data_IF_771398611648
#
_entry.id   IF_771398611648
#
_cell.length_a   1.000
_cell.length_b   1.000
_cell.length_c   1.000
_cell.angle_alpha   90.00
_cell.angle_beta   90.00
_cell.angle_gamma   90.00
#
_symmetry.space_group_name_H-M   'P 1'
#
loop_
_entity.id
_entity.type
_entity.pdbx_description
1 polymer ?
#
# COMPACT_ATOMS: atom_id res chain seq x y z
N UNK A 1 29.96 45.38 -17.52
CA UNK A 1 30.66 45.39 -16.12
C UNK A 1 31.05 43.90 -15.49
N UNK A 2 32.32 43.79 -15.92
CA UNK A 2 32.51 41.99 -15.52
C UNK A 2 32.70 42.47 -13.78
N UNK A 3 32.75 40.85 -12.88
CA UNK A 3 33.24 40.67 -11.92
C UNK A 3 33.60 39.86 -11.91
N UNK A 4 34.71 38.92 -12.17
CA UNK A 4 35.40 38.01 -11.85
C UNK A 4 36.09 38.14 -10.53
N UNK A 5 35.99 37.31 -9.90
CA UNK A 5 37.40 37.31 -8.71
C UNK A 5 36.98 35.79 -7.96
N UNK A 6 37.44 34.33 -8.79
CA UNK A 6 37.91 33.23 -7.91
C UNK A 6 38.71 33.72 -6.87
N UNK A 7 39.21 32.88 -6.12
CA UNK A 7 40.68 33.15 -5.28
C UNK A 7 41.30 31.78 -5.52
N UNK A 8 42.45 32.28 -5.60
CA UNK A 8 43.77 30.96 -6.16
C UNK A 8 44.15 30.35 -4.78
N UNK A 9 44.00 28.95 -5.27
CA UNK A 9 44.85 27.82 -4.05
C UNK A 9 46.31 27.63 -4.51
N UNK A 10 46.96 27.75 -3.68
CA UNK A 10 48.59 27.94 -3.58
C UNK A 10 48.92 25.87 -4.00
N UNK A 11 49.67 25.93 -4.65
CA UNK A 11 49.67 24.49 -5.02
C UNK A 11 51.22 23.53 -3.80
N UNK A 12 51.29 24.28 -2.59
CA UNK A 12 52.72 23.84 -2.39
C UNK A 12 52.54 23.14 -0.86
N UNK A 13 51.14 22.52 -0.44
CA UNK A 13 51.01 22.11 0.66
C UNK A 13 50.57 20.47 0.27
N UNK A 14 51.42 19.73 -0.50
CA UNK A 14 51.27 18.29 -0.52
C UNK A 14 53.10 17.91 -0.22
N UNK A 15 53.46 17.81 1.02
CA UNK A 15 54.50 16.68 1.15
C UNK A 15 54.08 16.05 2.70
N UNK A 16 53.94 14.91 2.89
CA UNK A 16 54.83 13.90 3.63
C UNK A 16 53.74 13.73 5.35
N UNK A 17 53.29 12.41 5.14
CA UNK A 17 53.50 11.49 6.66
C UNK A 17 52.95 10.29 5.79
N UNK A 18 53.30 9.64 5.55
CA UNK A 18 53.31 8.20 5.23
C UNK A 18 53.15 7.96 6.93
N UNK A 19 52.11 7.59 7.30
CA UNK A 19 52.03 6.37 8.31
C UNK A 19 51.38 5.59 8.14
N UNK A 20 52.38 4.27 8.28
CA UNK A 20 51.28 2.41 8.32
C UNK A 20 50.62 2.78 8.78
N UNK A 21 48.95 2.46 8.48
CA UNK A 21 47.97 2.09 9.32
C UNK A 21 47.72 0.43 8.66
N UNK A 22 48.25 -0.36 9.71
CA UNK A 22 48.14 -1.83 9.78
C UNK A 22 47.39 -1.73 11.17
N UNK A 23 46.11 -2.75 11.30
CA UNK A 23 45.50 -3.01 12.63
C UNK A 23 44.76 -1.56 13.41
N UNK A 24 43.36 -1.32 12.68
CA UNK A 24 42.50 -1.23 13.61
C UNK A 24 41.06 -1.21 12.82
N UNK A 25 40.54 -2.33 12.25
CA UNK A 25 39.81 -2.49 12.14
C UNK A 25 38.74 -4.00 12.70
N UNK A 26 39.11 -4.45 14.51
CA UNK A 26 38.35 -5.04 14.68
C UNK A 26 37.48 -4.11 15.22
N UNK A 27 36.23 -3.80 14.83
CA UNK A 27 35.51 -3.14 15.66
C UNK A 27 34.50 -3.99 16.08
N UNK A 28 34.70 -4.25 17.69
CA UNK A 28 33.76 -5.31 18.51
C UNK A 28 32.52 -4.75 18.22
N UNK A 29 32.19 -5.34 16.86
CA UNK A 29 29.96 -4.79 17.23
C UNK A 29 29.87 -6.12 18.71
N UNK A 30 29.37 -4.80 19.58
CA UNK A 30 28.30 -5.67 20.77
C UNK A 30 27.50 -6.47 20.13
N UNK A 31 27.10 -7.64 20.49
CA UNK A 31 26.00 -8.26 20.11
C UNK A 31 24.36 -7.07 19.94
N UNK A 32 24.35 -6.92 18.90
CA UNK A 32 23.03 -6.03 18.48
C UNK A 32 21.58 -6.67 19.20
N UNK A 33 21.31 -6.26 20.70
CA UNK A 33 20.22 -6.49 21.31
C UNK A 33 19.48 -6.76 20.41
N UNK A 34 18.27 -7.65 20.47
CA UNK A 34 16.66 -7.81 19.79
C UNK A 34 15.79 -6.35 20.13
N UNK A 35 15.81 -5.99 19.10
CA UNK A 35 15.19 -4.41 19.14
C UNK A 35 13.38 -4.34 18.42
N UNK A 36 12.90 -4.41 19.03
CA UNK A 36 11.60 -4.21 18.59
C UNK A 36 10.95 -2.83 18.75
N UNK A 37 10.89 -2.51 17.84
CA UNK A 37 9.99 -0.95 17.21
C UNK A 37 8.44 -0.50 17.16
N UNK A 38 8.12 -0.53 17.98
CA UNK A 38 6.06 -1.10 17.74
C UNK A 38 5.28 0.15 18.08
N UNK A 39 4.15 0.55 17.47
CA UNK A 39 3.20 1.24 17.43
C UNK A 39 2.14 1.62 18.78
N UNK A 40 2.31 0.55 19.21
CA UNK A 40 1.71 -0.29 20.40
C UNK A 40 2.45 -1.34 21.10
N UNK A 41 2.15 -1.33 22.72
CA UNK A 41 2.76 -2.45 23.35
C UNK A 41 1.88 -3.65 23.47
N UNK A 42 2.00 -4.68 23.00
CA UNK A 42 1.50 -5.73 23.14
C UNK A 42 2.57 -7.02 23.74
N UNK A 43 2.77 -6.85 25.06
CA UNK A 43 3.56 -7.97 25.96
C UNK A 43 4.08 -9.50 25.72
N UNK A 44 2.70 -9.89 24.99
CA UNK A 44 3.11 -11.16 24.63
C UNK A 44 4.01 -11.16 23.31
N UNK A 45 4.05 -10.30 22.40
CA UNK A 45 5.44 -10.31 21.49
C UNK A 45 6.70 -10.82 22.08
N UNK A 46 6.76 -10.71 22.84
CA UNK A 46 8.12 -10.66 24.10
C UNK A 46 8.22 -12.15 23.92
N UNK A 47 7.19 -12.89 24.26
CA UNK A 47 7.68 -14.49 24.49
C UNK A 47 7.29 -15.49 23.33
N UNK A 48 7.54 -14.61 22.10
CA UNK A 48 7.59 -14.98 20.40
C UNK A 48 8.76 -15.71 19.98
N UNK A 49 9.61 -16.41 19.63
CA UNK A 49 10.83 -17.48 19.35
C UNK A 49 11.81 -16.45 18.54
N UNK A 50 12.31 -15.25 18.62
CA UNK A 50 12.26 -14.77 17.76
C UNK A 50 14.21 -14.59 17.08
N UNK A 51 14.91 -15.99 18.15
CA UNK A 51 15.90 -16.55 17.49
C UNK A 51 15.76 -17.41 16.89
N UNK A 52 14.77 -18.06 16.49
CA UNK A 52 14.50 -18.48 14.84
C UNK A 52 14.20 -18.22 14.12
N UNK A 53 14.60 -18.63 12.48
CA UNK A 53 14.15 -18.19 11.45
C UNK A 53 12.77 -18.47 11.48
N UNK A 54 11.82 -17.82 10.78
CA UNK A 54 10.03 -17.99 10.70
C UNK A 54 9.61 -19.19 10.28
N UNK A 55 10.58 -19.97 9.01
CA UNK A 55 10.26 -21.17 8.64
C UNK A 55 10.15 -22.38 9.89
N UNK A 56 10.67 -22.05 11.34
CA UNK A 56 11.24 -23.31 11.85
C UNK A 56 10.24 -22.62 12.96
N UNK A 57 9.50 -21.59 13.32
CA UNK A 57 8.71 -21.08 14.71
C UNK A 57 7.77 -22.85 14.73
N UNK A 58 7.26 -22.67 15.99
CA UNK A 58 6.38 -23.54 16.31
C UNK A 58 4.93 -23.77 15.72
N UNK A 59 4.23 -24.74 15.10
CA UNK A 59 3.59 -25.01 14.35
C UNK A 59 2.17 -24.32 14.70
N UNK A 60 1.97 -24.54 16.11
CA UNK A 60 1.14 -24.05 17.09
C UNK A 60 0.64 -22.66 17.24
N UNK A 61 2.14 -22.09 16.78
CA UNK A 61 1.91 -20.86 16.13
C UNK A 61 1.29 -20.16 15.13
N UNK A 62 1.53 -20.95 14.52
CA UNK A 62 0.76 -20.58 12.83
C UNK A 62 -0.60 -20.58 13.24
N UNK A 63 -1.48 -19.60 12.28
CA UNK A 63 -2.68 -20.31 11.97
C UNK A 63 -2.66 -20.13 10.14
N UNK A 64 -4.06 -21.16 10.36
CA UNK A 64 -3.63 -21.86 8.61
C UNK A 64 -5.01 -20.66 7.83
N UNK A 65 -4.37 -19.46 7.24
CA UNK A 65 -5.27 -18.82 6.06
C UNK A 65 -4.69 -18.44 5.00
N UNK A 66 -5.54 -18.29 4.22
CA UNK A 66 -5.10 -17.79 2.77
C UNK A 66 -4.70 -17.10 2.65
N UNK A 67 -3.40 -16.98 2.01
CA UNK A 67 -2.43 -16.37 1.63
C UNK A 67 -1.98 -15.74 -0.01
N UNK A 68 -1.97 -14.56 -0.52
CA UNK A 68 -0.83 -14.48 -1.64
C UNK A 68 0.39 -14.91 -2.34
N UNK A 69 1.01 -14.91 -3.19
CA UNK A 69 2.04 -15.04 -3.54
C UNK A 69 3.02 -14.29 -3.03
N UNK A 70 4.26 -14.56 -2.19
CA UNK A 70 5.10 -13.45 -1.85
C UNK A 70 6.35 -14.14 -1.70
N UNK A 71 7.62 -12.96 -2.56
CA UNK A 71 8.96 -13.60 -2.50
C UNK A 71 9.84 -13.45 -1.34
N UNK A 72 8.70 -13.06 -0.36
CA UNK A 72 9.57 -13.43 1.46
C UNK A 72 8.25 -14.64 2.47
N UNK A 73 9.09 -15.01 3.25
CA UNK A 73 8.77 -15.80 3.65
C UNK A 73 7.55 -15.33 4.94
N UNK A 74 6.41 -15.37 4.36
CA UNK A 74 5.24 -14.70 5.46
C UNK A 74 4.37 -15.91 6.26
N UNK A 75 3.42 -15.44 7.21
CA UNK A 75 3.12 -16.15 7.90
C UNK A 75 2.38 -15.73 9.20
N UNK A 76 1.17 -16.49 9.25
CA UNK A 76 -0.01 -15.96 10.34
C UNK A 76 0.51 -16.33 11.52
N UNK A 77 0.42 -15.66 12.55
CA UNK A 77 0.61 -15.98 14.08
C UNK A 77 -0.52 -15.29 14.81
N UNK A 78 -0.33 -16.45 15.85
CA UNK A 78 -1.74 -16.03 16.59
C UNK A 78 -0.66 -15.21 18.42
N UNK A 79 -1.34 -14.33 18.36
CA UNK A 79 -0.60 -13.70 19.65
C UNK A 79 -1.41 -13.10 20.59
N UNK A 80 -2.29 -13.70 21.56
CA UNK A 80 -2.78 -13.76 22.45
C UNK A 80 -4.60 -13.55 21.91
N UNK A 81 -5.19 -12.75 21.61
CA UNK A 81 -6.81 -13.04 20.73
C UNK A 81 -6.44 -12.26 19.21
N UNK A 82 -5.33 -11.79 19.26
CA UNK A 82 -4.96 -11.23 17.54
C UNK A 82 -4.04 -11.70 16.57
N UNK A 83 -4.58 -12.05 15.42
CA UNK A 83 -3.73 -12.87 14.10
C UNK A 83 -2.65 -11.46 13.76
N UNK A 84 -1.11 -11.76 13.40
CA UNK A 84 -0.59 -10.90 13.04
C UNK A 84 -0.10 -11.93 11.58
N UNK A 85 0.28 -11.07 10.66
CA UNK A 85 0.83 -11.28 9.74
C UNK A 85 2.63 -10.79 10.15
N UNK A 86 3.77 -11.75 9.83
CA UNK A 86 5.03 -11.78 9.77
C UNK A 86 5.48 -11.97 8.86
N UNK A 87 6.54 -10.93 8.32
CA UNK A 87 7.09 -10.95 7.00
C UNK A 87 8.46 -11.20 7.39
N UNK A 88 9.08 -11.96 7.14
CA UNK A 88 10.72 -11.45 7.28
C UNK A 88 11.50 -11.74 6.24
N UNK A 89 12.33 -10.21 6.44
CA UNK A 89 13.02 -9.17 5.10
C UNK A 89 14.11 -8.55 5.72
N UNK A 90 14.86 -8.23 4.94
CA UNK A 90 15.84 -7.26 5.64
C UNK A 90 15.31 -6.09 6.40
N UNK A 91 16.64 -5.61 7.33
CA UNK A 91 15.99 -5.07 8.11
C UNK A 91 15.56 -2.99 7.42
N UNK A 92 16.92 -2.88 6.44
CA UNK A 92 16.54 -1.53 6.18
C UNK A 92 15.00 -1.35 5.39
N UNK A 93 14.65 -2.69 4.61
CA UNK A 93 13.16 -2.94 3.90
C UNK A 93 11.79 -2.73 5.04
N UNK A 94 11.97 -3.84 6.14
CA UNK A 94 11.05 -3.75 7.17
C UNK A 94 10.59 -2.37 7.79
N UNK A 95 11.74 -1.70 8.22
CA UNK A 95 11.96 -0.21 8.81
C UNK A 95 11.17 0.50 8.15
N UNK A 96 11.93 0.83 6.73
CA UNK A 96 11.38 1.23 5.31
C UNK A 96 9.39 1.21 5.12
N UNK A 97 9.16 -0.25 5.06
CA UNK A 97 7.85 -0.40 5.23
C UNK A 97 6.64 -0.11 6.08
N UNK A 98 7.60 0.00 7.41
CA UNK A 98 6.85 0.38 8.48
C UNK A 98 6.25 1.34 8.43
N UNK A 99 7.03 2.36 8.43
CA UNK A 99 6.90 3.90 8.34
C UNK A 99 6.11 4.29 7.23
N UNK A 100 6.34 3.71 6.62
CA UNK A 100 5.56 4.12 4.62
C UNK A 100 3.91 3.57 5.69
N UNK A 101 3.48 2.62 5.52
CA UNK A 101 2.52 1.78 6.21
C UNK A 101 1.80 2.89 7.28
N UNK A 102 2.67 3.18 8.25
CA UNK A 102 2.12 4.48 9.28
C UNK A 102 1.92 5.59 8.39
N UNK A 103 2.67 6.05 7.87
CA UNK A 103 2.05 7.63 7.17
C UNK A 103 0.94 6.87 6.43
N UNK A 104 0.71 6.14 5.12
CA UNK A 104 -0.23 5.83 5.07
C UNK A 104 -1.84 5.81 5.68
N UNK A 105 -1.29 5.27 6.98
CA UNK A 105 -2.77 5.16 8.05
C UNK A 105 -2.94 6.37 8.49
N UNK A 106 -2.06 7.31 8.40
CA UNK A 106 -2.18 8.57 9.27
C UNK A 106 -2.99 9.38 8.26
N UNK A 107 -3.17 9.31 6.96
CA UNK A 107 -3.72 9.73 5.86
C UNK A 107 -4.89 8.86 5.47
N UNK A 108 -5.85 7.88 6.47
CA UNK A 108 -6.68 7.27 6.53
C UNK A 108 -6.78 6.84 4.97
N UNK A 109 -5.69 6.17 4.19
CA UNK A 109 -5.41 5.20 3.37
C UNK A 109 -6.01 4.12 3.64
N UNK A 110 -6.74 2.82 2.47
CA UNK A 110 -7.18 1.45 3.01
C UNK A 110 -5.74 0.68 2.47
N UNK A 111 -5.26 0.98 4.28
CA UNK A 111 -3.91 0.04 4.32
C UNK A 111 -3.89 -1.05 5.41
N UNK A 112 -3.49 -2.07 5.21
CA UNK A 112 -2.88 -2.60 6.53
C UNK A 112 -2.16 -2.06 7.56
N UNK A 113 -2.63 -2.48 8.60
CA UNK A 113 -2.35 -1.96 10.33
C UNK A 113 -1.01 -2.11 10.40
N UNK A 114 0.34 -1.51 10.27
CA UNK A 114 1.97 -1.82 11.21
C UNK A 114 1.56 -1.56 12.38
N UNK A 115 2.16 -2.97 12.88
CA UNK A 115 2.51 -3.30 14.57
C UNK A 115 3.85 -2.91 14.84
N UNK A 116 4.71 -3.48 14.67
CA UNK A 116 6.12 -3.84 15.04
C UNK A 116 7.20 -4.02 13.32
N UNK A 117 8.50 -3.31 14.28
CA UNK A 117 9.41 -4.52 13.34
C UNK A 117 10.55 -4.61 14.72
N UNK A 118 10.54 -6.07 14.42
CA UNK A 118 11.65 -6.77 15.32
C UNK A 118 12.83 -6.76 14.63
N UNK A 119 13.61 -6.05 15.08
CA UNK A 119 15.59 -6.42 14.14
C UNK A 119 16.72 -6.53 15.15
N UNK A 120 17.70 -6.85 14.76
CA UNK A 120 18.54 -7.25 15.66
C UNK A 120 18.76 -8.91 16.20
N UNK A 121 17.44 -9.69 15.82
CA UNK A 121 17.43 -11.09 15.83
C UNK A 121 18.65 -11.48 15.39
N UNK A 122 18.96 -12.90 16.43
CA UNK A 122 19.76 -13.40 16.14
C UNK A 122 19.45 -15.25 16.42
N UNK A 123 20.06 -16.37 15.67
CA UNK A 123 19.93 -17.63 16.05
C UNK A 123 20.79 -17.86 17.79
N UNK A 124 20.42 -19.07 17.56
CA UNK A 124 21.76 -20.05 19.07
C UNK A 124 23.00 -19.70 18.87
N UNK A 125 23.56 -19.86 17.59
CA UNK A 125 24.77 -19.73 17.31
C UNK A 125 25.48 -18.32 17.05
N UNK A 126 24.58 -17.00 17.51
CA UNK A 126 25.07 -16.01 17.33
C UNK A 126 24.38 -15.52 15.76
N UNK A 127 24.64 -16.20 14.62
CA UNK A 127 24.20 -15.73 13.39
C UNK A 127 23.47 -14.93 13.35
N UNK A 128 23.21 -13.84 12.41
CA UNK A 128 22.33 -12.87 12.13
C UNK A 128 21.29 -13.43 11.41
N UNK A 129 20.21 -13.22 11.55
CA UNK A 129 18.49 -13.33 11.31
C UNK A 129 18.01 -11.99 10.65
N UNK A 130 17.19 -12.56 9.24
CA UNK A 130 16.64 -11.05 9.16
C UNK A 130 15.58 -10.73 9.69
N UNK A 131 15.43 -9.45 9.60
CA UNK A 131 14.41 -8.78 10.83
C UNK A 131 12.80 -9.21 10.07
N UNK A 132 12.34 -8.43 10.89
CA UNK A 132 10.41 -8.84 10.61
C UNK A 132 9.80 -7.95 10.60
N UNK A 133 9.01 -7.61 9.91
CA UNK A 133 7.83 -7.01 9.78
C UNK A 133 6.91 -7.42 10.27
N UNK A 134 5.51 -6.55 10.88
CA UNK A 134 3.96 -7.32 11.53
C UNK A 134 3.65 -6.39 11.50
N UNK A 135 2.42 -6.81 10.86
CA UNK A 135 1.18 -6.09 10.55
C UNK A 135 -0.23 -6.91 11.29
N UNK A 136 -0.92 -6.09 11.50
CA UNK A 136 -2.13 -6.71 11.87
C UNK A 136 -2.98 -7.57 10.25
N UNK A 137 -3.48 -8.80 11.12
CA UNK A 137 -4.16 -9.28 10.23
C UNK A 137 -5.32 -8.81 9.38
N UNK A 138 -6.13 -8.55 8.37
CA UNK A 138 -7.53 -8.17 8.55
C UNK A 138 -8.47 -8.75 8.25
N UNK A 139 -9.49 -9.34 9.65
CA UNK A 139 -10.11 -9.81 9.94
C UNK A 139 -11.28 -9.74 8.39
N UNK A 140 -11.58 -10.82 7.85
CA UNK A 140 -12.37 -11.23 7.34
C UNK A 140 -12.26 -11.12 5.82
N UNK A 141 -10.86 -10.84 5.27
CA UNK A 141 -10.47 -10.10 4.07
C UNK A 141 -9.83 -11.53 3.00
N UNK A 142 -10.17 -11.35 2.34
CA UNK A 142 -9.64 -12.31 1.25
C UNK A 142 -8.15 -12.36 0.33
N UNK A 143 -7.44 -12.98 -0.07
CA UNK A 143 -6.50 -12.28 -0.79
C UNK A 143 -6.85 -13.00 -2.86
N UNK A 144 -6.85 -12.36 -3.44
CA UNK A 144 -7.20 -12.93 -5.14
C UNK A 144 -7.40 -14.44 -5.43
N UNK A 145 -6.24 -15.27 -5.25
CA UNK A 145 -6.65 -16.31 -5.52
C UNK A 145 -7.62 -17.24 -4.68
N UNK A 146 -8.14 -16.98 -3.55
CA UNK A 146 -9.09 -17.15 -3.15
C UNK A 146 -10.60 -16.73 -3.49
N UNK A 147 -10.63 -15.79 -4.04
CA UNK A 147 -11.77 -14.74 -4.64
C UNK A 147 -11.89 -15.39 -6.11
N UNK A 148 -10.87 -15.57 -6.95
CA UNK A 148 -10.80 -15.57 -8.58
C UNK A 148 -10.70 -17.02 -8.83
N UNK A 149 -11.14 -18.08 -7.26
CA UNK A 149 -11.37 -19.13 -7.31
C UNK A 149 -12.17 -19.55 -8.97
N UNK A 150 -12.29 -20.80 -9.13
CA UNK A 150 -13.42 -21.27 -10.17
C UNK A 150 -14.99 -20.98 -10.19
N UNK A 151 -15.26 -20.75 -9.20
CA UNK A 151 -16.86 -20.43 -8.80
C UNK A 151 -16.90 -18.77 -8.95
N UNK A 152 -15.83 -17.56 -9.30
CA UNK A 152 -16.47 -16.64 -9.18
C UNK A 152 -17.00 -16.19 -10.58
N UNK A 153 -17.97 -15.40 -10.47
CA UNK A 153 -18.89 -14.96 -11.44
C UNK A 153 -18.32 -13.23 -12.05
N UNK A 154 -18.17 -13.43 -13.48
CA UNK A 154 -17.42 -12.46 -13.48
C UNK A 154 -18.05 -11.15 -13.61
N UNK A 155 -19.02 -10.90 -12.99
CA UNK A 155 -19.48 -9.63 -12.31
C UNK A 155 -19.22 -9.40 -11.08
N UNK A 156 -18.61 -10.67 -10.45
CA UNK A 156 -18.08 -10.40 -9.12
C UNK A 156 -16.41 -10.12 -9.64
N UNK A 157 -15.90 -10.69 -10.08
CA UNK A 157 -14.45 -10.04 -10.86
C UNK A 157 -14.40 -8.74 -11.15
N UNK A 158 -15.35 -8.14 -12.23
CA UNK A 158 -15.41 -6.76 -12.14
C UNK A 158 -15.37 -5.86 -10.99
N UNK A 159 -16.38 -6.37 -10.23
CA UNK A 159 -16.10 -5.98 -8.82
C UNK A 159 -15.23 -5.52 -8.03
N UNK A 160 -14.54 -6.35 -8.32
CA UNK A 160 -13.44 -6.34 -7.40
C UNK A 160 -11.87 -5.81 -7.96
N UNK A 161 -12.12 -5.51 -9.81
CA UNK A 161 -11.47 -4.71 -10.22
C UNK A 161 -11.68 -2.86 -9.97
N UNK A 162 -12.66 -2.90 -10.01
CA UNK A 162 -13.64 -1.81 -9.28
C UNK A 162 -13.22 -1.13 -8.02
N UNK A 163 -12.93 -2.15 -7.01
CA UNK A 163 -12.71 -1.54 -6.07
C UNK A 163 -10.79 -1.27 -5.51
N UNK A 164 -10.16 -2.30 -6.93
CA UNK A 164 -8.70 -1.67 -6.72
C UNK A 164 -8.57 -0.59 -7.43
N UNK A 165 -9.12 -0.12 -8.65
CA UNK A 165 -9.17 1.03 -9.24
C UNK A 165 -9.46 2.12 -8.20
N UNK A 166 -10.44 2.17 -7.44
CA UNK A 166 -10.52 3.23 -6.35
C UNK A 166 -9.54 3.25 -5.24
N UNK A 167 -9.06 1.88 -4.90
CA UNK A 167 -7.95 2.10 -4.11
C UNK A 167 -7.03 3.06 -4.62
N UNK A 168 -6.71 2.55 -6.05
CA UNK A 168 -5.30 3.16 -7.14
C UNK A 168 -5.37 4.98 -6.95
N UNK A 169 -7.05 5.23 -7.14
CA UNK A 169 -7.31 6.82 -6.95
C UNK A 169 -7.16 7.45 -5.48
N UNK A 170 -7.51 7.00 -4.69
CA UNK A 170 -7.11 7.17 -3.18
C UNK A 170 -5.45 7.27 -3.42
N UNK A 171 -4.51 6.50 -3.27
CA UNK A 171 -3.53 6.41 -3.24
C UNK A 171 -2.65 7.58 -3.71
N UNK A 172 -2.68 7.42 -5.37
CA UNK A 172 -2.23 8.64 -6.45
C UNK A 172 -2.95 10.13 -6.15
N UNK A 173 -4.29 10.29 -5.65
CA UNK A 173 -4.63 11.79 -4.79
C UNK A 173 -3.81 12.32 -3.29
N UNK A 174 -3.15 11.19 -2.65
CA UNK A 174 -2.69 11.07 -1.50
C UNK A 174 -1.20 11.46 -2.07
N UNK A 175 -0.57 11.41 -3.38
CA UNK A 175 0.89 11.50 -3.56
C UNK A 175 1.55 10.06 -3.45
N UNK A 176 1.26 8.83 -2.83
CA UNK A 176 1.43 7.55 -2.95
C UNK A 176 1.71 7.16 -4.05
N UNK A 177 2.84 6.67 -5.06
CA UNK A 177 3.15 6.23 -6.19
C UNK A 177 3.26 4.50 -5.32
N UNK A 178 3.08 3.75 -6.34
CA UNK A 178 2.98 2.45 -6.00
C UNK A 178 3.89 1.47 -6.02
N UNK A 179 4.45 1.56 -7.28
CA UNK A 179 5.43 0.43 -8.33
C UNK A 179 5.51 -0.40 -8.31
N UNK A 180 4.74 -1.54 -7.87
CA UNK A 180 4.36 -2.99 -7.76
C UNK A 180 2.84 -3.30 -7.30
N UNK A 181 2.46 -2.46 -8.21
CA UNK A 181 0.44 -2.86 -8.33
C UNK A 181 0.73 -3.96 -8.89
N UNK A 182 -0.16 -4.95 -7.96
CA UNK A 182 -0.44 -6.19 -8.77
C UNK A 182 -1.74 -7.14 -7.09
N UNK A 183 -2.34 -7.71 -7.80
CA UNK A 183 -3.55 -8.48 -7.29
C UNK A 183 -3.11 -9.30 -5.82
N UNK A 184 -1.41 -9.42 -5.78
CA UNK A 184 -1.05 -10.71 -4.51
C UNK A 184 -0.48 -9.61 -3.67
N UNK A 185 -0.32 -8.02 -3.97
CA UNK A 185 -0.13 -6.92 -3.22
C UNK A 185 -1.36 -6.36 -2.37
N UNK A 186 -2.64 -6.84 -3.02
CA UNK A 186 -4.18 -6.40 -2.04
C UNK A 186 -5.08 -7.35 -1.22
N UNK A 187 -5.16 -7.25 -0.65
CA UNK A 187 -6.50 -7.74 0.13
C UNK A 187 -8.00 -6.89 -0.13
N UNK A 188 -8.97 -8.29 -0.36
CA UNK A 188 -10.26 -7.75 -0.93
C UNK A 188 -11.53 -7.80 0.42
N UNK A 189 -11.71 -6.97 0.82
CA UNK A 189 -12.68 -7.13 1.96
C UNK A 189 -14.61 -7.09 1.57
N UNK A 190 -15.30 -8.49 1.51
CA UNK A 190 -16.65 -7.59 1.42
C UNK A 190 -17.61 -7.03 2.27
N UNK A 191 -18.20 -5.96 2.21
CA UNK A 191 -18.96 -5.33 2.75
C UNK A 191 -20.86 -5.42 2.31
N UNK A 192 -21.63 -6.15 2.52
CA UNK A 192 -22.75 -6.33 1.83
C UNK A 192 -22.94 -6.67 0.73
N UNK A 193 -22.97 -6.22 0.02
CA UNK A 193 -22.95 -5.97 -1.60
C UNK A 193 -21.23 -5.61 -2.43
N UNK A 194 -20.58 -4.66 -1.71
CA UNK A 194 -19.24 -4.19 -2.27
C UNK A 194 -17.99 -4.63 -1.73
N UNK A 195 -17.05 -4.57 -2.34
CA UNK A 195 -15.89 -4.75 -2.46
C UNK A 195 -14.80 -3.88 -1.97
N UNK A 196 -14.38 -4.13 -1.17
CA UNK A 196 -12.73 -2.70 -0.84
C UNK A 196 -12.05 -3.43 -0.42
N UNK A 197 -10.78 -2.63 -1.50
CA UNK A 197 -9.49 -3.11 -1.34
C UNK A 197 -8.39 -2.43 -0.40
N UNK A 198 -7.29 -3.12 -0.19
CA UNK A 198 -6.32 -2.95 0.92
C UNK A 198 -5.13 -3.34 0.52
N UNK A 199 -4.40 -1.99 0.32
CA UNK A 199 -2.73 -2.20 0.18
C UNK A 199 -2.37 -3.08 1.19
N UNK A 200 -1.41 -3.86 1.21
CA UNK A 200 -0.64 -5.17 2.04
C UNK A 200 0.74 -4.76 2.08
N UNK A 201 1.43 -4.63 0.96
CA UNK A 201 2.49 -4.60 0.34
C UNK A 201 3.17 -3.11 -0.09
N UNK A 202 3.64 -2.18 0.82
CA UNK A 202 4.15 -1.06 0.37
C UNK A 202 5.81 -0.93 0.40
N UNK A 203 6.29 -1.92 -0.17
CA UNK A 203 8.11 -2.15 0.07
C UNK A 203 8.36 -1.27 -1.23
N UNK A 204 7.92 -0.90 -2.61
CA UNK A 204 8.17 -0.58 -3.45
C UNK A 204 7.85 0.67 -3.63
N UNK A 205 6.74 1.48 -2.88
CA UNK A 205 6.25 2.36 -2.83
C UNK A 205 6.68 3.82 -2.60
N UNK A 206 6.84 4.61 -2.78
CA UNK A 206 7.32 6.62 -2.23
C UNK A 206 6.05 7.18 -1.83
N UNK A 207 6.40 8.21 -1.58
CA UNK A 207 5.16 9.00 -0.76
C UNK A 207 5.46 10.04 -1.35
N UNK A 208 5.38 11.06 -2.24
CA UNK A 208 5.24 12.55 -2.77
C UNK A 208 4.13 13.51 -2.27
N UNK A 209 4.33 14.96 -2.28
CA UNK A 209 3.45 15.72 -2.22
C UNK A 209 2.34 15.65 -2.84
N UNK A 210 3.08 15.18 -4.29
CA UNK A 210 1.49 14.92 -5.13
C UNK A 210 2.81 14.47 -6.60
N UNK A 211 1.64 13.41 -7.10
CA UNK A 211 2.40 12.44 -8.57
C UNK A 211 1.77 13.54 -9.73
N UNK A 212 2.87 13.46 -10.41
CA UNK A 212 2.61 14.03 -12.10
C UNK A 212 2.16 12.91 -12.59
N UNK A 213 1.07 13.41 -13.95
CA UNK A 213 0.60 13.02 -15.00
C UNK A 213 1.30 11.34 -15.54
N UNK A 214 2.29 11.17 -15.78
CA UNK A 214 3.35 10.35 -16.16
C UNK A 214 3.55 9.68 -14.80
N UNK A 215 3.76 9.76 -13.68
CA UNK A 215 3.93 8.95 -13.04
C UNK A 215 2.49 7.80 -12.32
N UNK A 216 1.74 8.63 -12.55
CA UNK A 216 0.18 7.77 -12.62
C UNK A 216 -0.08 7.13 -13.51
N UNK A 217 0.04 7.23 -14.59
CA UNK A 217 -0.07 6.54 -15.89
C UNK A 217 0.95 5.17 -15.70
N UNK A 218 2.18 5.58 -15.79
CA UNK A 218 3.39 4.61 -15.62
C UNK A 218 2.81 3.14 -14.31
N UNK A 219 2.50 3.87 -13.43
CA UNK A 219 2.01 2.75 -12.48
C UNK A 219 0.53 2.33 -12.31
N UNK A 220 -0.39 2.91 -13.24
CA UNK A 220 -1.41 2.30 -13.70
C UNK A 220 -1.28 1.03 -15.13
N UNK A 221 -0.54 1.49 -16.04
CA UNK A 221 0.03 0.54 -17.08
C UNK A 221 0.46 -0.70 -16.58
N UNK A 222 1.74 -0.53 -15.73
CA UNK A 222 2.45 -1.59 -14.51
C UNK A 222 0.96 -2.44 -14.13
N UNK A 223 0.73 -1.85 -13.27
CA UNK A 223 -0.88 -2.37 -12.70
C UNK A 223 -1.59 -3.41 -13.66
N UNK A 224 -2.00 -2.44 -14.90
CA UNK A 224 -2.85 -3.70 -16.04
C UNK A 224 -1.64 -5.37 -16.21
N UNK A 225 -0.73 -5.13 -16.18
CA UNK A 225 0.29 -5.51 -16.83
C UNK A 225 0.57 -6.24 -16.06
N UNK A 226 1.13 -6.59 -14.45
CA UNK A 226 1.00 -7.32 -13.67
C UNK A 226 -0.22 -8.21 -13.12
N UNK A 227 -1.60 -7.36 -13.71
CA UNK A 227 -2.67 -8.46 -13.28
C UNK A 227 -3.10 -9.38 -14.46
N UNK A 228 -3.06 -8.59 -15.48
CA UNK A 228 -3.27 -9.54 -16.88
C UNK A 228 -2.23 -10.96 -16.47
N UNK A 229 -0.72 -10.43 -16.22
CA UNK A 229 0.16 -11.94 -16.01
C UNK A 229 -0.78 -12.94 -14.82
N UNK A 230 -0.73 -12.23 -13.89
CA UNK A 230 -1.51 -12.73 -12.20
C UNK A 230 -2.71 -14.07 -12.96
N UNK A 231 -3.65 -13.31 -13.43
CA UNK A 231 -4.97 -13.89 -14.56
C UNK A 231 -4.18 -15.02 -15.37
N UNK A 232 -3.38 -14.74 -15.96
CA UNK A 232 -2.98 -15.89 -16.85
C UNK A 232 -2.23 -16.95 -15.46
N UNK A 233 -1.83 -16.90 -15.20
CA UNK A 233 -1.26 -17.84 -14.11
C UNK A 233 -2.34 -18.59 -14.23
N UNK A 234 -2.81 -17.95 -13.13
CA UNK A 234 -4.73 -18.62 -12.68
C UNK A 234 -5.50 -19.66 -13.89
N UNK A 235 -5.64 -19.17 -14.85
CA UNK A 235 -5.99 -19.87 -16.01
C UNK A 235 -4.49 -20.73 -16.45
N UNK A 236 -3.48 -20.68 -16.81
CA UNK A 236 -2.88 -21.87 -17.17
C UNK A 236 -2.99 -23.05 -16.15
N UNK A 237 -3.24 -22.52 -14.65
CA UNK A 237 -3.69 -23.56 -13.63
C UNK A 237 -4.91 -23.89 -13.73
N UNK A 238 -5.46 -23.57 -14.49
CA UNK A 238 -7.06 -24.62 -14.73
C UNK A 238 -7.97 -23.57 -13.16
N UNK A 239 -7.46 -22.21 -12.78
CA UNK A 239 -8.07 -21.80 -10.91
C UNK A 239 -9.12 -20.61 -11.47
N UNK A 240 -8.73 -20.16 -12.88
CA UNK A 240 -9.79 -18.87 -13.54
C UNK A 240 -10.91 -20.08 -13.81
N UNK A 241 -12.21 -19.35 -13.82
CA UNK A 241 -13.38 -19.49 -14.94
C UNK A 241 -12.69 -19.28 -16.32
N UNK A 242 -13.16 -20.17 -17.41
CA UNK A 242 -13.27 -19.61 -18.75
C UNK A 242 -14.14 -18.33 -19.67
N UNK A 243 -15.00 -18.08 -18.64
CA UNK A 243 -15.97 -16.76 -18.98
C UNK A 243 -14.93 -15.36 -18.36
N UNK A 244 -14.01 -15.33 -17.90
CA UNK A 244 -13.13 -14.51 -17.71
C UNK A 244 -12.30 -13.84 -18.48
N UNK A 245 -12.37 -13.04 -19.23
CA UNK A 245 -11.14 -12.43 -20.04
C UNK A 245 -9.61 -12.08 -19.16
N UNK A 246 -8.68 -12.27 -19.12
CA UNK A 246 -8.05 -11.67 -18.66
C UNK A 246 -7.10 -10.10 -18.82
N UNK A 247 -7.55 -10.28 -19.67
CA UNK A 247 -7.35 -8.56 -21.10
C UNK A 247 -7.89 -7.55 -20.75
N UNK A 248 -9.38 -8.03 -20.50
CA UNK A 248 -10.75 -7.19 -20.48
C UNK A 248 -10.90 -7.10 -19.50
N UNK A 249 -10.15 -7.59 -18.35
CA UNK A 249 -10.17 -7.12 -16.83
C UNK A 249 -9.16 -6.68 -16.82
N UNK A 250 -7.73 -6.50 -16.91
CA UNK A 250 -7.00 -5.17 -16.96
C UNK A 250 -7.22 -4.18 -17.57
N UNK A 251 -7.87 -4.39 -18.82
CA UNK A 251 -8.42 -3.03 -19.69
C UNK A 251 -9.30 -2.51 -18.68
N UNK A 252 -10.15 -2.90 -18.26
CA UNK A 252 -11.12 -2.25 -16.95
C UNK A 252 -10.41 -1.57 -15.94
N UNK A 253 -9.47 -2.03 -15.32
CA UNK A 253 -8.63 -1.68 -14.57
C UNK A 253 -8.38 -0.23 -14.80
N UNK A 254 -8.30 0.14 -16.13
CA UNK A 254 -7.39 1.54 -16.66
C UNK A 254 -8.74 2.23 -17.21
N UNK A 255 -9.59 2.28 -17.64
CA UNK A 255 -10.69 2.77 -17.67
C UNK A 255 -11.38 3.15 -16.95
N UNK A 256 -11.45 2.08 -15.50
CA UNK A 256 -12.39 2.43 -14.54
C UNK A 256 -11.65 3.77 -13.77
N UNK A 257 -9.87 3.39 -13.81
CA UNK A 257 -9.26 4.54 -13.34
C UNK A 257 -9.89 5.71 -13.60
N UNK A 258 -9.12 5.77 -14.86
CA UNK A 258 -9.79 7.04 -15.60
C UNK A 258 -10.55 7.58 -15.56
N UNK A 259 -12.03 7.24 -15.34
CA UNK A 259 -12.99 7.71 -15.41
C UNK A 259 -13.53 8.34 -13.80
N UNK A 260 -12.76 7.29 -12.59
CA UNK A 260 -12.83 8.17 -11.44
C UNK A 260 -11.91 9.24 -11.31
N UNK A 261 -11.11 9.24 -12.32
CA UNK A 261 -10.02 10.01 -11.86
C UNK A 261 -10.78 11.73 -12.58
N UNK A 262 -10.88 11.33 -13.73
CA UNK A 262 -12.04 12.63 -14.22
C UNK A 262 -13.00 13.31 -13.60
N UNK A 263 -13.93 12.09 -12.78
CA UNK A 263 -14.82 12.41 -11.71
C UNK A 263 -14.09 13.10 -10.84
N UNK A 264 -13.41 12.54 -10.20
CA UNK A 264 -12.43 14.08 -9.17
C UNK A 264 -12.13 15.15 -9.38
N UNK A 265 -11.25 14.88 -10.32
CA UNK A 265 -10.49 15.99 -10.40
C UNK A 265 -10.77 16.94 -11.64
N UNK A 266 -11.34 16.91 -13.18
CA UNK A 266 -12.05 17.63 -13.91
C UNK A 266 -13.47 19.03 -13.11
N UNK A 267 -12.99 19.86 -13.81
CA UNK A 267 -13.69 20.99 -13.55
C UNK A 267 -14.92 20.83 -14.94
N UNK A 268 -15.82 21.05 -14.13
CA UNK A 268 -17.06 20.86 -15.08
C UNK A 268 -17.96 22.24 -15.39
N UNK A 269 -18.31 22.58 -16.31
CA UNK A 269 -19.30 23.51 -16.77
C UNK A 269 -20.73 23.29 -16.57
N UNK A 270 -21.19 23.90 -15.51
CA UNK A 270 -22.71 24.00 -15.69
C UNK A 270 -23.22 25.20 -15.86
N UNK A 271 -24.73 25.20 -16.60
CA UNK A 271 -25.49 25.92 -16.43
C UNK A 271 -26.86 26.27 -15.47
N UNK A 272 -27.08 26.79 -14.67
CA UNK A 272 -27.87 27.19 -13.43
C UNK A 272 -29.18 26.29 -13.52
N UNK A 273 -29.23 25.58 -14.82
CA UNK A 273 -30.84 24.64 -14.89
C UNK A 273 -30.09 23.17 -14.74
N UNK A 274 -28.90 22.99 -14.75
CA UNK A 274 -27.96 21.88 -14.33
C UNK A 274 -27.59 21.00 -13.41
N UNK A 275 -27.67 22.30 -12.39
CA UNK A 275 -27.46 22.27 -11.04
C UNK A 275 -27.76 20.77 -10.38
N UNK A 276 -28.92 20.06 -10.39
CA UNK A 276 -28.82 18.21 -10.21
C UNK A 276 -27.94 17.65 -10.95
N UNK A 277 -27.11 17.84 -12.21
CA UNK A 277 -26.04 17.23 -12.12
C UNK A 277 -24.69 17.41 -11.26
N UNK A 278 -24.55 18.28 -10.64
CA UNK A 278 -23.55 18.23 -9.20
C UNK A 278 -24.01 17.68 -8.01
N UNK A 279 -25.01 17.19 -8.13
CA UNK A 279 -25.86 16.57 -6.64
C UNK A 279 -25.51 15.51 -7.31
N UNK A 280 -25.99 14.83 -8.20
CA UNK A 280 -25.55 13.52 -8.85
C UNK A 280 -24.22 13.16 -8.67
N UNK A 281 -22.84 14.14 -9.13
CA UNK A 281 -21.67 14.35 -9.13
C UNK A 281 -21.56 13.57 -8.03
N UNK A 282 -21.56 14.26 -6.77
CA UNK A 282 -21.29 14.39 -5.56
C UNK A 282 -22.03 13.05 -4.60
N UNK A 283 -23.12 12.94 -4.60
CA UNK A 283 -23.82 11.55 -4.29
C UNK A 283 -22.89 10.16 -4.76
N UNK A 284 -22.84 10.09 -5.97
CA UNK A 284 -21.49 8.97 -6.69
C UNK A 284 -20.23 9.11 -5.62
N UNK A 285 -19.67 10.28 -6.00
CA UNK A 285 -18.34 10.40 -4.98
C UNK A 285 -18.40 9.51 -3.40
N UNK A 286 -19.44 10.44 -2.90
CA UNK A 286 -19.61 9.99 -1.34
C UNK A 286 -20.10 8.01 -1.37
N UNK A 287 -21.48 7.75 -2.77
CA UNK A 287 -21.02 6.42 -2.54
C UNK A 287 -19.98 5.28 -3.31
N UNK A 288 -18.76 5.89 -3.50
CA UNK A 288 -17.47 5.36 -3.76
C UNK A 288 -16.55 5.35 -2.54
N UNK A 289 -17.14 6.07 -1.39
CA UNK A 289 -16.73 6.61 -0.48
C UNK A 289 -15.61 7.91 -0.24
N UNK A 290 -15.33 8.75 -1.15
CA UNK A 290 -15.00 9.67 -1.52
C UNK A 290 -15.59 10.85 -0.82
N UNK A 291 -15.47 11.56 0.47
CA UNK A 291 -16.26 12.47 0.77
C UNK A 291 -16.19 13.94 0.56
N UNK A 292 -16.96 14.82 -0.20
CA UNK A 292 -17.11 15.57 -0.78
C UNK A 292 -17.06 16.59 0.18
N UNK A 293 -16.02 17.57 0.94
CA UNK A 293 -16.28 18.88 1.63
C UNK A 293 -16.65 20.02 1.31
N UNK A 294 -16.00 20.15 0.29
CA UNK A 294 -16.53 21.72 -0.84
C UNK A 294 -16.57 21.50 -1.83
N UNK A 295 -17.16 22.29 -2.70
CA UNK A 295 -17.21 22.70 -3.87
C UNK A 295 -16.57 24.19 -4.05
N UNK A 296 -15.58 24.12 -5.33
CA UNK A 296 -15.16 24.99 -5.60
C UNK A 296 -15.41 25.46 -7.09
N UNK A 297 -16.38 26.68 -6.38
CA UNK A 297 -17.34 27.22 -7.52
C UNK A 297 -17.25 28.69 -8.25
N UNK A 298 -16.40 29.08 -9.33
CA UNK A 298 -16.12 30.18 -10.44
C UNK A 298 -17.20 30.23 -11.73
N UNK A 299 -17.50 31.37 -11.37
CA UNK A 299 -18.42 32.05 -12.42
C UNK A 299 -17.58 32.12 -14.13
N UNK A 300 -17.94 31.60 -15.44
CA UNK A 300 -17.03 31.56 -16.54
C UNK A 300 -16.85 33.22 -16.90
N UNK A 301 -16.16 33.68 -17.59
CA UNK A 301 -15.99 35.00 -18.19
C UNK A 301 -17.19 35.70 -18.76
N UNK A 302 -17.81 34.76 -19.26
CA UNK A 302 -19.64 35.49 -20.21
C UNK A 302 -20.26 35.80 -19.03
N UNK A 303 -20.40 35.21 -17.97
CA UNK A 303 -21.31 35.30 -16.48
C UNK A 303 -22.14 34.06 -16.65
N UNK A 304 -22.36 33.19 -17.76
CA UNK A 304 -23.48 31.98 -18.13
C UNK A 304 -23.35 30.77 -17.77
N UNK A 305 -22.04 30.76 -17.04
CA UNK A 305 -21.92 28.89 -16.66
C UNK A 305 -21.08 29.00 -15.26
N UNK A 306 -21.02 28.13 -14.31
CA UNK A 306 -20.61 28.00 -13.53
C UNK A 306 -19.85 26.78 -13.39
N UNK A 307 -17.94 26.88 -13.06
CA UNK A 307 -16.96 25.95 -13.42
C UNK A 307 -17.00 25.26 -11.91
N UNK A 308 -17.34 24.45 -11.45
CA UNK A 308 -17.21 23.04 -10.27
C UNK A 308 -16.50 22.15 -10.49
N UNK A 309 -15.96 22.41 -9.39
CA UNK A 309 -14.80 21.09 -9.08
C UNK A 309 -14.90 21.08 -7.49
N UNK A 310 -15.36 19.36 -7.37
CA UNK A 310 -15.28 18.78 -6.02
C UNK A 310 -13.65 18.88 -5.44
N UNK A 311 -14.29 19.51 -4.22
CA UNK A 311 -13.02 19.14 -3.07
C UNK A 311 -12.84 17.64 -2.75
N UNK A 312 -12.35 16.77 -2.58
CA UNK A 312 -12.34 15.64 -2.04
C UNK A 312 -11.49 15.79 -0.88
N UNK A 313 -12.55 15.12 0.20
CA UNK A 313 -11.48 14.75 1.64
C UNK A 313 -11.06 13.40 1.14
N UNK A 314 -10.03 12.71 1.64
CA UNK A 314 -9.36 11.37 1.50
C UNK A 314 -10.31 10.66 3.00
N UNK A 315 -11.28 11.48 3.88
CA UNK A 315 -11.47 10.82 4.76
C UNK A 315 -11.94 9.40 5.01
N UNK A 316 -11.58 8.65 4.93
CA UNK A 316 -12.07 7.21 4.80
C UNK A 316 -12.68 6.70 6.07
N UNK A 317 -14.25 6.96 5.90
CA UNK A 317 -15.46 6.85 6.87
C UNK A 317 -15.75 5.10 6.10
N UNK A 318 -14.72 4.07 7.03
CA UNK A 318 -15.21 3.04 7.13
C UNK A 318 -17.00 2.79 7.59
N UNK A 319 -17.58 2.09 6.75
CA UNK A 319 -18.87 1.78 7.69
C UNK A 319 -18.37 0.95 8.82
N UNK A 320 -18.82 2.37 9.75
CA UNK A 320 -18.48 1.65 11.10
C UNK A 320 -19.32 -0.06 10.85
N UNK A 321 -18.13 -0.81 11.34
CA UNK A 321 -18.64 -2.28 12.15
C UNK A 321 -19.97 -1.60 13.21
N UNK A 322 -20.83 -2.14 13.53
CA UNK A 322 -21.65 -1.90 14.66
C UNK A 322 -21.21 -2.11 15.91
N UNK A 323 -20.03 -1.80 16.19
CA UNK A 323 -19.47 -2.07 17.63
C UNK A 323 -20.12 -1.97 18.56
N UNK A 324 -21.57 -2.02 19.02
CA UNK A 324 -21.88 -2.09 20.16
C UNK A 324 -23.47 -1.61 20.44
N UNK A 325 -23.74 -2.99 20.13
CA UNK A 325 -24.99 -2.86 20.66
C UNK A 325 -25.12 -4.88 20.90
N UNK A 326 -24.68 -5.79 21.96
CA UNK A 326 -25.06 -6.42 22.41
C UNK A 326 -24.40 -6.66 23.99
N UNK A 327 -24.54 -5.80 25.04
CA UNK A 327 -24.85 -6.05 26.39
C UNK A 327 -25.81 -7.54 26.46
#
# INVERSE_FOLDING_TARGET
MEWNDAPQLDPRAVQATSVSAQDENASSQEPQALKITAASSNPKMFTLPWELPLSQWPADLFVNLPRGISRHVVRFVHVGDEVYAMKEITRQVAEREYELLRRLRKLELPTVTPIAVVAGRHDANGEKLEAMLVTKHLKFSLPYRALFARTLRPDTAERLIDALAVLMVRLHLSGFYWGDVSLSNVLFLRDADAFSAFLVDAETGDLHGSLTEGQREYDIDLARTNIIGELMDLSSGQLLPTEVDEISIGNRLVDRYHSLWSTLTDVDKFSPDEMWRIERRVNRLNELGFDVDELEMKTSEDGRRVLVRPRVCLLYTSPSPRDGLLS
#
